data_IF_782759561246
#
_entry.id   IF_782759561246
#
_cell.length_a   1.000
_cell.length_b   1.000
_cell.length_c   1.000
_cell.angle_alpha   90.00
_cell.angle_beta   90.00
_cell.angle_gamma   90.00
#
_symmetry.space_group_name_H-M   'P 1'
#
loop_
_entity.id
_entity.type
_entity.pdbx_description
1 polymer ?
#
# COMPACT_ATOMS: atom_id res chain seq x y z
N UNK A 1 19.27 21.87 -8.46
CA UNK A 1 18.65 23.09 -7.35
C UNK A 1 19.42 24.08 -7.69
N UNK A 2 20.66 24.24 -7.14
CA UNK A 2 21.81 25.04 -6.82
C UNK A 2 21.76 25.92 -8.11
N UNK A 3 22.37 25.24 -9.03
CA UNK A 3 22.85 25.90 -10.43
C UNK A 3 21.66 26.55 -10.62
N UNK A 4 20.56 26.48 -10.74
CA UNK A 4 19.13 27.23 -11.10
C UNK A 4 18.97 28.50 -10.18
N UNK A 5 19.23 28.92 -9.23
CA UNK A 5 19.30 30.32 -8.47
C UNK A 5 18.01 30.33 -7.97
N UNK A 6 17.20 28.93 -7.49
CA UNK A 6 16.51 28.98 -6.74
C UNK A 6 16.52 29.55 -4.95
N UNK A 7 16.02 30.12 -4.66
CA UNK A 7 16.09 30.78 -3.67
C UNK A 7 14.58 30.36 -2.25
N UNK A 8 14.50 31.39 -1.71
CA UNK A 8 13.23 30.50 -0.68
C UNK A 8 11.91 30.98 -0.97
N UNK A 9 11.62 31.80 -1.96
CA UNK A 9 10.04 32.16 -2.76
C UNK A 9 9.98 31.44 -3.67
N UNK A 10 10.73 30.78 -3.97
CA UNK A 10 10.79 29.67 -5.28
C UNK A 10 9.88 28.56 -4.89
N UNK A 11 9.06 27.58 -5.62
CA UNK A 11 8.01 26.80 -6.29
C UNK A 11 8.37 25.83 -6.75
N UNK A 12 8.39 24.61 -6.06
CA UNK A 12 8.89 23.26 -6.67
C UNK A 12 7.34 22.53 -7.45
N UNK A 13 7.24 22.52 -8.87
CA UNK A 13 6.15 21.87 -9.00
C UNK A 13 7.22 20.24 -9.48
N UNK A 14 6.44 19.01 -9.01
CA UNK A 14 6.45 17.88 -8.96
C UNK A 14 5.53 16.88 -9.94
N UNK A 15 6.17 16.68 -11.45
CA UNK A 15 5.05 15.95 -12.01
C UNK A 15 5.60 14.30 -12.20
N UNK A 16 5.20 13.28 -11.83
CA UNK A 16 5.42 12.07 -11.87
C UNK A 16 4.94 11.05 -10.89
N UNK A 17 5.21 9.97 -10.61
CA UNK A 17 5.01 9.00 -9.83
C UNK A 17 5.40 9.35 -8.06
N UNK A 18 5.41 8.35 -7.61
CA UNK A 18 5.84 7.85 -5.87
C UNK A 18 7.34 8.26 -5.54
N UNK A 19 8.26 7.99 -6.50
CA UNK A 19 9.78 8.45 -6.45
C UNK A 19 9.56 9.49 -6.69
N UNK A 20 9.13 10.58 -7.80
CA UNK A 20 9.34 11.71 -8.35
C UNK A 20 8.59 12.48 -6.76
N UNK A 21 7.65 12.32 -6.49
CA UNK A 21 6.88 12.79 -4.87
C UNK A 21 7.56 12.60 -3.83
N UNK A 22 8.63 11.47 -3.73
CA UNK A 22 9.10 10.93 -2.40
C UNK A 22 11.00 12.27 -2.78
N UNK A 23 11.41 11.83 -3.52
CA UNK A 23 12.48 12.99 -3.68
C UNK A 23 12.20 14.70 -3.78
N UNK A 24 11.31 15.09 -4.41
CA UNK A 24 11.03 16.14 -4.74
C UNK A 24 10.17 16.96 -3.32
N UNK A 25 9.30 16.17 -2.16
CA UNK A 25 9.13 16.35 -0.90
C UNK A 25 10.24 16.43 0.03
N UNK A 26 11.07 15.45 0.15
CA UNK A 26 12.11 15.30 0.85
C UNK A 26 13.40 16.29 0.74
N UNK A 27 13.16 16.65 -0.48
CA UNK A 27 14.24 17.68 -1.27
C UNK A 27 14.25 19.15 -0.37
N UNK A 28 12.43 19.08 -0.76
CA UNK A 28 11.58 20.48 -0.32
C UNK A 28 11.85 20.86 1.00
N UNK A 29 11.97 19.96 2.17
CA UNK A 29 11.99 19.83 3.49
C UNK A 29 12.97 20.36 3.95
N UNK A 30 14.42 19.88 3.65
CA UNK A 30 15.26 20.46 4.24
C UNK A 30 16.67 21.85 3.14
N UNK A 31 15.56 21.89 1.84
CA UNK A 31 16.24 22.88 1.25
C UNK A 31 15.99 24.30 1.84
N UNK A 32 16.69 25.24 1.66
CA UNK A 32 16.22 26.45 2.80
C UNK A 32 15.35 26.20 3.86
N UNK A 33 15.26 25.26 4.74
CA UNK A 33 15.09 24.80 5.73
C UNK A 33 13.11 24.86 5.40
N UNK A 34 12.76 23.95 3.93
CA UNK A 34 11.29 24.50 3.51
C UNK A 34 11.20 25.16 2.53
N UNK A 35 10.91 24.88 1.29
CA UNK A 35 10.69 25.40 0.13
C UNK A 35 8.70 24.89 -0.55
N UNK A 36 8.18 25.59 -0.62
CA UNK A 36 6.44 25.64 -1.13
C UNK A 36 7.01 24.21 -2.10
N UNK A 37 5.88 23.34 -2.57
CA UNK A 37 6.15 22.59 -3.76
C UNK A 37 4.60 21.91 -3.99
N UNK A 38 4.19 22.04 -5.32
CA UNK A 38 2.96 20.92 -5.70
C UNK A 38 3.18 20.07 -6.30
N UNK A 39 2.08 19.23 -6.65
CA UNK A 39 2.18 17.82 -6.92
C UNK A 39 1.06 17.69 -7.88
N UNK A 40 1.57 16.96 -9.28
CA UNK A 40 0.69 16.90 -10.54
C UNK A 40 1.10 14.63 -10.30
N UNK A 41 0.14 13.78 -9.81
CA UNK A 41 0.45 12.70 -9.78
C UNK A 41 0.21 11.98 -11.00
N UNK A 42 1.21 11.19 -11.47
CA UNK A 42 0.82 10.67 -12.85
C UNK A 42 1.02 8.93 -12.95
N UNK A 43 0.61 8.64 -11.84
CA UNK A 43 0.46 6.88 -11.42
C UNK A 43 -0.33 6.98 -10.69
N UNK A 44 -1.39 5.98 -11.22
CA UNK A 44 -2.46 5.27 -10.62
C UNK A 44 -2.29 5.17 -9.33
N UNK A 45 -0.80 4.87 -8.51
CA UNK A 45 -0.78 3.97 -7.01
C UNK A 45 -0.65 6.00 -6.55
N UNK A 46 0.02 7.16 -7.02
CA UNK A 46 0.20 8.26 -6.72
C UNK A 46 -1.00 8.89 -6.54
N UNK A 47 -2.26 8.52 -7.18
CA UNK A 47 -3.11 9.29 -7.40
C UNK A 47 -4.08 8.90 -6.69
N UNK A 48 -4.31 7.50 -6.39
CA UNK A 48 -5.49 6.71 -5.89
C UNK A 48 -4.87 6.32 -3.68
N UNK A 49 -3.60 6.78 -3.88
CA UNK A 49 -2.99 6.61 -2.38
C UNK A 49 -1.84 7.50 -1.98
N UNK A 50 -0.69 7.53 -2.50
CA UNK A 50 0.44 8.72 -1.92
C UNK A 50 0.55 9.83 -1.91
N UNK A 51 -0.27 10.41 -3.00
CA UNK A 51 -0.30 11.68 -3.08
C UNK A 51 -0.58 12.54 -2.32
N UNK A 52 -1.14 11.98 -1.07
CA UNK A 52 -1.93 12.73 0.26
C UNK A 52 -1.23 11.84 1.74
N UNK A 53 -1.06 12.46 2.79
CA UNK A 53 -0.31 11.95 3.76
C UNK A 53 1.01 12.50 4.09
N UNK A 54 1.71 13.05 3.18
CA UNK A 54 3.05 14.13 3.63
C UNK A 54 4.09 13.25 3.96
N UNK A 55 4.38 11.73 3.85
CA UNK A 55 5.30 11.42 3.79
C UNK A 55 6.20 10.80 2.89
N UNK A 56 7.40 10.99 3.05
CA UNK A 56 8.45 11.21 2.17
C UNK A 56 9.18 9.41 2.76
N UNK A 57 10.05 9.04 1.35
CA UNK A 57 10.78 7.64 1.86
C UNK A 57 11.81 7.84 0.81
N UNK A 58 12.94 7.86 1.00
CA UNK A 58 14.05 7.53 0.31
C UNK A 58 14.95 5.98 0.79
N UNK A 59 15.08 5.58 -0.20
CA UNK A 59 16.06 4.43 0.57
C UNK A 59 17.50 4.64 0.72
N UNK A 60 18.19 3.72 1.73
CA UNK A 60 19.77 4.26 2.29
C UNK A 60 20.69 2.48 1.80
N UNK A 61 21.50 2.47 0.89
CA UNK A 61 22.09 1.37 0.27
C UNK A 61 21.06 0.39 -0.12
N UNK A 62 20.84 -0.82 0.52
CA UNK A 62 19.79 -2.47 0.71
C UNK A 62 18.52 -1.84 1.42
N UNK A 63 18.56 -0.76 2.25
CA UNK A 63 17.56 -0.57 3.39
C UNK A 63 16.61 -0.08 2.64
N UNK A 64 14.94 -0.18 2.11
CA UNK A 64 14.21 0.68 1.71
C UNK A 64 13.51 1.29 3.16
N UNK A 65 13.04 2.85 3.00
CA UNK A 65 12.44 3.76 4.03
C UNK A 65 13.25 4.28 5.29
N UNK A 66 14.37 4.42 5.02
CA UNK A 66 15.22 4.48 6.13
C UNK A 66 15.39 6.02 6.27
N UNK A 67 15.22 7.13 5.22
CA UNK A 67 15.50 8.53 5.32
C UNK A 67 13.84 9.01 4.93
N UNK A 68 13.45 9.92 5.99
CA UNK A 68 12.31 10.73 5.44
C UNK A 68 11.38 11.56 6.49
N UNK A 69 10.53 11.96 6.10
CA UNK A 69 9.50 12.81 7.07
C UNK A 69 8.48 13.80 6.51
N UNK A 70 7.74 14.11 7.70
CA UNK A 70 6.39 14.54 6.58
C UNK A 70 6.21 15.59 6.36
N UNK A 71 6.47 15.83 4.82
CA UNK A 71 6.33 17.36 4.59
C UNK A 71 5.38 17.46 3.20
N UNK A 72 3.85 17.62 3.19
CA UNK A 72 3.29 17.52 2.66
C UNK A 72 3.11 18.43 1.31
N UNK A 73 2.87 18.13 0.15
CA UNK A 73 3.03 19.60 -1.10
C UNK A 73 1.38 20.55 -0.54
N UNK A 74 1.89 21.55 -0.71
CA UNK A 74 0.79 22.78 -1.29
C UNK A 74 -0.24 22.40 -1.72
N UNK A 75 -0.16 22.14 -2.86
CA UNK A 75 -1.29 21.65 -3.61
C UNK A 75 -1.31 20.29 -4.28
N UNK A 76 -2.61 19.35 -4.28
CA UNK A 76 -2.46 18.36 -5.05
C UNK A 76 -3.49 18.53 -6.54
N UNK A 77 -2.96 18.24 -7.52
CA UNK A 77 -3.60 18.36 -9.16
C UNK A 77 -3.70 17.24 -9.77
N UNK A 78 -4.76 16.06 -9.17
CA UNK A 78 -5.64 14.94 -9.84
C UNK A 78 -6.26 15.09 -10.87
N UNK A 79 -5.29 14.91 -12.48
CA UNK A 79 -5.82 14.52 -13.67
C UNK A 79 -5.54 13.53 -13.96
N UNK A 80 -6.73 12.79 -14.15
CA UNK A 80 -6.88 11.07 -14.69
C UNK A 80 -6.59 10.71 -15.82
N UNK A 81 -6.33 11.68 -16.65
CA UNK A 81 -5.64 11.85 -18.37
C UNK A 81 -4.52 11.07 -18.69
N UNK A 82 -3.82 11.46 -17.20
CA UNK A 82 -2.20 10.92 -16.79
C UNK A 82 -2.25 9.31 -17.17
N UNK A 83 -3.25 8.44 -16.90
CA UNK A 83 -3.06 6.93 -16.53
C UNK A 83 -3.78 6.39 -17.94
N UNK A 84 -4.24 6.79 -18.82
CA UNK A 84 -4.75 6.37 -20.49
C UNK A 84 -3.74 5.75 -21.11
N UNK A 85 -2.38 6.33 -20.69
CA UNK A 85 -1.16 5.76 -21.42
C UNK A 85 -0.65 4.82 -20.00
N UNK A 86 -0.53 4.38 -19.48
CA UNK A 86 -0.11 3.86 -18.31
C UNK A 86 -0.47 1.87 -18.70
N UNK A 87 0.53 1.11 -18.64
CA UNK A 87 0.39 -0.15 -18.55
C UNK A 87 -0.46 -0.61 -17.92
N UNK A 88 -1.79 -1.83 -18.40
CA UNK A 88 -2.58 -2.42 -17.56
C UNK A 88 -2.02 -2.98 -16.36
N UNK A 89 -0.87 -3.60 -15.97
CA UNK A 89 0.32 -3.79 -14.45
C UNK A 89 0.59 -2.62 -14.05
N UNK A 90 0.68 -1.46 -14.63
CA UNK A 90 0.31 0.11 -13.72
C UNK A 90 -1.01 0.24 -12.74
N UNK A 91 -1.72 0.07 -13.74
CA UNK A 91 -3.49 0.29 -13.25
C UNK A 91 -3.95 -0.75 -12.62
N UNK A 92 -3.31 -2.30 -12.42
CA UNK A 92 -3.82 -3.60 -11.86
C UNK A 92 -2.95 -3.19 -10.34
N UNK A 93 -1.80 -2.28 -10.55
CA UNK A 93 -1.04 -2.11 -9.31
C UNK A 93 -1.32 -0.60 -8.00
N UNK A 94 -2.27 0.17 -8.87
CA UNK A 94 -2.95 0.97 -8.36
C UNK A 94 -3.56 0.90 -7.66
N UNK A 95 -4.32 -0.06 -8.41
CA UNK A 95 -6.10 -0.79 -7.69
C UNK A 95 -5.74 -1.46 -6.71
N UNK A 96 -4.59 -2.43 -6.82
CA UNK A 96 -3.87 -3.20 -5.62
C UNK A 96 -3.80 -2.36 -4.59
N UNK A 97 -2.96 -1.41 -4.63
CA UNK A 97 -2.75 -0.20 -3.54
C UNK A 97 -4.18 0.16 -2.83
N UNK A 98 -5.20 0.88 -3.72
CA UNK A 98 -6.47 1.04 -3.27
C UNK A 98 -7.46 0.13 -2.16
N UNK A 99 -6.79 -1.14 -2.90
CA UNK A 99 -8.03 -2.27 -2.30
C UNK A 99 -7.38 -2.18 -0.48
N UNK A 100 -6.19 -1.71 -0.13
CA UNK A 100 -6.33 -1.81 1.25
C UNK A 100 -7.17 -0.76 1.70
N UNK A 101 -6.63 0.29 1.55
CA UNK A 101 -7.71 1.25 1.90
C UNK A 101 -8.95 1.64 1.98
N UNK A 102 -9.53 0.45 0.97
CA UNK A 102 -11.13 0.68 1.23
C UNK A 102 -11.43 -0.42 2.02
N UNK A 103 -10.62 -1.46 2.12
CA UNK A 103 -10.94 -2.62 2.89
C UNK A 103 -10.73 -2.02 5.04
N UNK A 104 -10.00 -1.54 4.40
CA UNK A 104 -9.76 -0.41 5.88
C UNK A 104 -10.85 0.42 6.53
N UNK A 105 -11.32 0.90 5.20
CA UNK A 105 -12.64 1.95 5.27
C UNK A 105 -14.08 0.96 6.03
N UNK A 106 -14.22 0.34 4.82
CA UNK A 106 -15.54 -0.90 5.16
C UNK A 106 -15.48 -1.52 4.11
N UNK A 107 -16.72 -2.84 4.08
CA UNK A 107 -17.05 -3.29 3.01
C UNK A 107 -17.77 -2.77 1.60
N UNK A 108 -18.64 -1.32 1.81
CA UNK A 108 -19.07 -0.66 0.72
C UNK A 108 -18.00 -0.60 0.20
N UNK A 109 -17.72 0.40 0.59
CA UNK A 109 -15.53 1.12 -0.01
C UNK A 109 -15.50 -0.31 -0.75
N UNK A 110 -14.70 -1.22 -0.43
CA UNK A 110 -13.77 -2.46 -0.60
C UNK A 110 -15.06 -2.99 -1.66
N UNK A 111 -15.82 -3.00 -1.96
CA UNK A 111 -17.21 -3.61 -2.83
C UNK A 111 -16.88 -2.66 -4.22
N UNK A 112 -16.44 -1.86 -4.11
CA UNK A 112 -16.12 -0.83 -5.18
C UNK A 112 -14.94 -1.13 -6.30
N UNK A 113 -14.41 -1.71 -5.84
CA UNK A 113 -13.53 -2.56 -6.58
C UNK A 113 -14.26 -4.15 -7.81
N UNK A 114 -15.07 -4.56 -7.26
CA UNK A 114 -15.70 -5.30 -7.54
C UNK A 114 -17.24 -4.45 -9.00
N UNK A 115 -17.27 -3.16 -8.70
CA UNK A 115 -18.20 -2.35 -9.42
C UNK A 115 -17.44 -1.87 -10.83
N UNK A 116 -15.84 -1.34 -10.37
CA UNK A 116 -15.76 -0.86 -10.79
C UNK A 116 -14.76 -2.26 -12.42
N UNK A 117 -14.82 -3.16 -11.88
CA UNK A 117 -14.32 -4.58 -12.95
C UNK A 117 -15.68 -5.10 -13.67
N UNK A 118 -16.73 -4.27 -12.93
CA UNK A 118 -18.22 -4.25 -13.80
C UNK A 118 -18.28 -3.34 -14.39
N UNK A 119 -17.71 -2.41 -14.82
CA UNK A 119 -18.10 -0.94 -15.45
C UNK A 119 -19.22 -0.01 -14.64
N UNK A 120 -19.47 -0.47 -13.34
CA UNK A 120 -20.54 0.30 -12.84
C UNK A 120 -20.05 1.66 -12.21
N UNK A 121 -18.76 1.37 -12.26
CA UNK A 121 -18.04 2.94 -11.82
C UNK A 121 -16.67 3.33 -12.25
N UNK A 122 -16.89 4.71 -12.18
CA UNK A 122 -15.13 5.00 -13.00
C UNK A 122 -13.93 4.53 -12.34
N UNK A 123 -12.87 4.72 -12.84
CA UNK A 123 -11.54 4.47 -12.14
C UNK A 123 -11.37 6.18 -11.04
N UNK A 124 -12.24 7.17 -11.39
CA UNK A 124 -12.22 8.72 -10.87
C UNK A 124 -12.95 8.57 -9.64
N UNK A 125 -14.12 7.71 -10.14
CA UNK A 125 -14.44 7.17 -8.21
C UNK A 125 -13.91 7.00 -7.37
N UNK A 126 -13.51 5.35 -8.03
CA UNK A 126 -12.36 4.61 -7.16
C UNK A 126 -11.52 5.42 -6.49
N UNK A 127 -10.38 6.24 -7.42
CA UNK A 127 -9.16 7.10 -6.75
C UNK A 127 -10.11 8.13 -5.70
N UNK A 128 -11.24 8.96 -5.64
CA UNK A 128 -11.97 9.72 -4.79
C UNK A 128 -12.23 9.10 -3.84
N UNK A 129 -12.89 7.76 -4.02
CA UNK A 129 -12.80 6.68 -2.49
C UNK A 129 -12.18 6.94 -2.00
N UNK A 130 -11.02 6.13 -2.34
CA UNK A 130 -9.59 5.62 -2.03
C UNK A 130 -9.13 7.22 -1.19
N UNK A 131 -9.00 7.97 -1.72
CA UNK A 131 -8.16 9.26 -1.13
C UNK A 131 -9.31 10.00 0.61
N UNK A 132 -10.59 9.21 0.12
CA UNK A 132 -11.48 9.64 0.84
C UNK A 132 -11.15 8.78 1.92
N UNK A 133 -11.04 7.41 1.95
CA UNK A 133 -10.91 6.57 2.61
C UNK A 133 -9.29 7.17 3.82
N UNK A 134 -8.37 6.91 2.82
CA UNK A 134 -7.29 8.14 3.32
C UNK A 134 -7.14 8.91 4.59
N UNK A 135 -7.58 9.70 3.62
CA UNK A 135 -7.66 11.32 4.21
C UNK A 135 -8.65 10.98 5.86
N UNK A 136 -9.61 10.20 6.10
CA UNK A 136 -10.28 9.94 7.47
C UNK A 136 -9.03 9.26 8.59
N UNK A 137 -8.43 8.27 8.30
CA UNK A 137 -7.38 7.82 8.61
C UNK A 137 -5.69 9.45 9.42
N UNK A 138 -5.96 9.82 7.99
CA UNK A 138 -4.90 10.96 8.31
C UNK A 138 -5.04 12.44 9.13
N UNK A 139 -6.55 12.56 9.15
CA UNK A 139 -6.86 13.84 9.80
C UNK A 139 -7.50 13.27 11.35
N UNK A 140 -7.34 11.41 11.80
CA UNK A 140 -7.40 11.25 13.36
C UNK A 140 -6.06 11.13 13.99
N UNK A 141 -4.91 10.35 12.68
CA UNK A 141 -3.65 10.56 13.21
C UNK A 141 -2.83 10.96 12.19
N UNK A 142 -2.08 12.29 11.96
CA UNK A 142 -1.54 12.79 10.96
C UNK A 142 0.38 11.75 10.66
N UNK A 143 0.59 11.78 12.04
CA UNK A 143 1.96 10.79 12.15
C UNK A 143 2.22 9.87 12.33
N UNK A 144 1.02 9.03 12.16
CA UNK A 144 0.53 7.67 11.43
C UNK A 144 1.48 6.98 13.01
N UNK A 145 1.16 7.20 14.30
CA UNK A 145 1.69 6.60 16.02
C UNK A 145 0.54 5.84 16.23
N UNK A 146 -0.93 5.26 15.31
CA UNK A 146 -2.01 5.32 16.17
C UNK A 146 -3.06 4.58 15.08
N UNK A 147 -4.38 5.20 14.85
CA UNK A 147 -5.11 4.53 14.36
C UNK A 147 -4.39 4.23 12.38
N UNK A 148 -3.75 4.88 12.11
CA UNK A 148 -3.22 5.01 10.66
C UNK A 148 -2.04 3.94 10.42
N UNK A 149 -1.74 3.48 11.72
CA UNK A 149 -1.51 2.29 11.12
C UNK A 149 -2.11 1.34 10.58
N UNK A 150 -3.18 0.70 10.80
CA UNK A 150 -4.29 0.22 10.64
C UNK A 150 -3.76 0.08 8.55
N UNK A 151 -3.51 1.66 7.94
CA UNK A 151 -3.51 1.34 6.75
C UNK A 151 -2.45 0.81 6.19
N UNK A 152 -1.45 0.32 6.80
CA UNK A 152 -0.47 -1.04 6.75
C UNK A 152 -1.32 -2.34 6.24
N UNK A 153 -2.56 -2.36 6.18
CA UNK A 153 -2.92 -3.91 6.02
C UNK A 153 -2.64 -4.63 4.91
N UNK A 154 -2.12 -6.01 4.97
CA UNK A 154 -1.24 -6.28 3.94
C UNK A 154 -0.13 -6.20 3.56
N UNK A 155 0.53 -4.80 4.15
CA UNK A 155 2.10 -4.31 3.92
C UNK A 155 2.69 -5.34 4.20
N UNK A 156 2.70 -5.73 5.77
CA UNK A 156 3.72 -6.78 6.01
C UNK A 156 4.47 -7.85 5.68
N UNK A 157 3.31 -8.33 4.56
CA UNK A 157 2.83 -9.93 3.81
C UNK A 157 3.99 -9.19 2.33
N UNK A 158 2.90 -7.95 1.88
CA UNK A 158 3.49 -7.15 0.60
C UNK A 158 5.19 -6.97 0.74
N UNK A 159 5.46 -6.47 1.87
CA UNK A 159 7.03 -6.46 1.36
C UNK A 159 7.87 -7.54 1.83
N UNK A 160 7.20 -8.26 2.19
CA UNK A 160 8.16 -9.81 2.14
C UNK A 160 8.09 -10.74 0.71
N UNK A 161 7.06 -10.53 0.28
CA UNK A 161 6.78 -11.24 -1.17
C UNK A 161 7.80 -10.19 -2.53
N UNK A 162 7.68 -8.88 -2.20
CA UNK A 162 8.62 -7.98 -2.92
C UNK A 162 9.71 -8.47 -3.15
N UNK A 163 10.45 -8.77 -1.47
CA UNK A 163 11.69 -9.28 -1.37
C UNK A 163 12.04 -10.54 -2.12
N UNK A 164 10.87 -10.88 -1.41
CA UNK A 164 11.27 -12.67 -2.13
C UNK A 164 11.24 -13.26 -3.65
N UNK A 165 10.65 -12.10 -4.78
CA UNK A 165 10.51 -12.23 -5.49
C UNK A 165 11.64 -11.27 -6.15
N UNK A 166 12.47 -10.41 -5.58
CA UNK A 166 13.69 -9.43 -5.73
C UNK A 166 12.83 -8.60 -6.59
N UNK A 167 12.02 -8.12 -6.50
CA UNK A 167 10.97 -6.75 -6.59
C UNK A 167 10.61 -7.00 -8.19
N UNK A 168 10.35 -8.15 -8.83
CA UNK A 168 9.83 -8.60 -9.51
C UNK A 168 8.19 -7.99 -10.42
N UNK A 169 7.78 -8.08 -9.23
CA UNK A 169 6.09 -7.93 -8.49
C UNK A 169 6.04 -6.39 -8.19
N UNK A 170 5.28 -5.95 -9.20
CA UNK A 170 4.70 -4.65 -8.46
C UNK A 170 3.95 -4.50 -6.85
N UNK A 171 4.25 -3.67 -6.68
CA UNK A 171 3.74 -3.18 -4.86
C UNK A 171 2.53 -3.46 -4.53
N UNK A 172 1.85 -2.88 -5.57
CA UNK A 172 -0.08 -2.86 -5.38
C UNK A 172 0.00 -4.25 -5.42
N UNK A 173 0.44 -5.11 -6.58
CA UNK A 173 -0.13 -6.55 -6.69
C UNK A 173 0.15 -7.42 -5.08
N UNK A 174 1.49 -6.90 -5.01
CA UNK A 174 2.14 -7.32 -3.57
C UNK A 174 1.07 -7.00 -2.42
N UNK A 175 0.72 -5.69 -2.49
CA UNK A 175 -0.27 -5.28 -1.29
C UNK A 175 -1.47 -6.34 -0.99
N UNK A 176 -2.34 -6.49 -2.37
CA UNK A 176 -3.63 -6.67 -2.71
C UNK A 176 -3.57 -8.42 -2.61
N UNK A 177 -2.36 -9.47 -2.87
CA UNK A 177 -1.88 -10.28 -2.19
C UNK A 177 -1.94 -10.62 -0.81
N UNK A 178 -1.19 -9.73 -0.08
CA UNK A 178 -0.83 -9.61 1.23
C UNK A 178 -1.95 -9.03 2.26
N UNK A 179 -3.26 -8.77 1.75
CA UNK A 179 -4.56 -8.27 2.25
C UNK A 179 -4.86 -9.94 1.70
N UNK A 180 -5.07 -10.78 1.13
CA UNK A 180 -5.50 -11.79 0.70
C UNK A 180 -4.92 -12.77 1.97
N UNK A 181 -3.51 -12.85 1.80
CA UNK A 181 -3.31 -13.65 3.30
C UNK A 181 -3.43 -13.17 4.39
N UNK A 182 -3.96 -11.68 4.93
CA UNK A 182 -4.18 -11.25 6.16
C UNK A 182 -5.63 -11.60 6.33
N UNK A 183 -6.33 -11.95 5.32
CA UNK A 183 -8.11 -12.25 5.22
C UNK A 183 -7.69 -13.89 5.82
N UNK A 184 -7.07 -14.75 5.06
CA UNK A 184 -6.83 -15.91 5.40
C UNK A 184 -6.44 -16.34 6.93
N UNK A 185 -5.24 -15.68 7.31
CA UNK A 185 -5.13 -15.92 8.79
C UNK A 185 -6.06 -15.42 9.57
N UNK A 186 -6.44 -14.19 9.21
CA UNK A 186 -7.87 -14.11 10.02
C UNK A 186 -9.02 -14.99 10.23
N UNK A 187 -9.39 -15.62 8.66
CA UNK A 187 -10.19 -16.67 8.96
C UNK A 187 -9.72 -18.02 9.77
N UNK A 188 -8.70 -18.93 9.11
CA UNK A 188 -7.93 -19.64 9.71
C UNK A 188 -7.89 -19.53 11.30
N UNK A 189 -7.37 -17.96 12.26
CA UNK A 189 -7.47 -18.02 13.26
C UNK A 189 -8.82 -17.73 13.90
N UNK A 190 -10.46 -18.09 13.20
CA UNK A 190 -11.18 -17.42 13.49
C UNK A 190 -11.94 -16.35 14.20
N UNK A 191 -11.44 -15.00 13.83
CA UNK A 191 -11.28 -13.93 13.61
C UNK A 191 -12.58 -13.24 12.53
N UNK A 192 -12.61 -14.09 11.61
CA UNK A 192 -13.24 -13.76 9.82
C UNK A 192 -14.13 -14.85 9.86
N UNK A 193 -15.34 -15.07 9.51
CA UNK A 193 -15.93 -16.46 9.03
C UNK A 193 -15.91 -16.38 7.51
N UNK A 194 -16.02 -17.70 7.54
CA UNK A 194 -16.26 -18.06 6.08
C UNK A 194 -16.89 -17.07 4.73
N UNK A 195 -18.18 -16.78 4.96
CA UNK A 195 -19.13 -16.15 4.28
C UNK A 195 -17.92 -14.79 3.85
N UNK A 196 -17.73 -13.76 4.47
CA UNK A 196 -17.05 -12.92 4.54
C UNK A 196 -15.62 -12.66 3.70
N UNK A 197 -14.71 -13.63 4.57
CA UNK A 197 -13.53 -14.28 3.41
C UNK A 197 -13.59 -14.67 1.94
N UNK A 198 -14.55 -15.26 1.85
CA UNK A 198 -15.08 -15.85 0.11
C UNK A 198 -15.71 -14.57 -0.06
N UNK A 199 -16.47 -13.44 0.12
CA UNK A 199 -16.53 -12.18 -0.61
C UNK A 199 -14.95 -11.63 -0.96
N UNK A 200 -14.15 -11.68 0.31
CA UNK A 200 -13.53 -10.67 -0.22
C UNK A 200 -12.32 -11.41 -0.82
N UNK A 201 -11.76 -12.44 -0.74
CA UNK A 201 -11.23 -13.03 -1.67
C UNK A 201 -11.51 -12.91 -3.70
N UNK A 202 -12.80 -12.95 -3.67
CA UNK A 202 -13.13 -13.02 -4.59
C UNK A 202 -13.20 -11.28 -4.96
N UNK A 203 -13.13 -10.62 -4.65
CA UNK A 203 -12.64 -8.90 -4.55
C UNK A 203 -11.29 -9.12 -5.10
N UNK A 204 -10.32 -9.56 -4.20
CA UNK A 204 -9.28 -9.24 -4.56
C UNK A 204 -8.06 -10.13 -5.78
N UNK A 205 -9.62 -11.29 -6.18
CA UNK A 205 -9.29 -12.48 -7.35
C UNK A 205 -9.19 -11.39 -8.46
N UNK A 206 -9.99 -10.36 -8.79
CA UNK A 206 -10.03 -9.63 -9.53
C UNK A 206 -8.90 -8.80 -10.43
N UNK A 207 -7.85 -8.42 -8.81
CA UNK A 207 -6.64 -7.32 -9.30
C UNK A 207 -5.77 -8.88 -9.52
N UNK A 208 -5.71 -9.80 -8.77
CA UNK A 208 -4.61 -10.97 -9.03
C UNK A 208 -4.84 -11.63 -10.18
N UNK A 209 -4.40 -11.39 -11.26
CA UNK A 209 -4.62 -12.35 -12.44
C UNK A 209 -3.87 -13.52 -12.80
N UNK A 210 -2.36 -13.62 -11.36
CA UNK A 210 -1.56 -14.76 -11.48
C UNK A 210 -1.13 -15.08 -10.48
N UNK A 211 -1.09 -16.65 -10.16
CA UNK A 211 -0.33 -16.74 -8.97
C UNK A 211 1.13 -16.35 -8.85
N UNK A 212 1.11 -15.86 -7.53
CA UNK A 212 2.81 -15.52 -7.11
C UNK A 212 3.59 -16.66 -6.93
N UNK A 213 4.55 -17.17 -6.93
CA UNK A 213 5.30 -17.80 -6.63
C UNK A 213 6.45 -17.36 -5.92
N UNK A 214 6.66 -17.40 -4.44
CA UNK A 214 7.90 -16.69 -4.13
C UNK A 214 8.93 -18.04 -2.56
N UNK A 215 9.88 -17.71 -2.83
CA UNK A 215 10.65 -18.86 -1.96
C UNK A 215 10.62 -18.23 -0.66
N UNK A 216 9.95 -19.29 0.75
CA UNK A 216 9.69 -19.66 1.41
C UNK A 216 10.62 -18.97 2.75
N UNK A 217 11.64 -19.44 2.89
CA UNK A 217 12.60 -18.81 3.03
C UNK A 217 13.47 -17.28 2.95
N UNK A 218 13.33 -17.01 1.91
CA UNK A 218 13.49 -15.63 1.60
C UNK A 218 12.25 -14.60 1.73
N UNK A 219 11.01 -15.22 2.21
CA UNK A 219 9.80 -14.18 3.07
C UNK A 219 9.93 -14.08 4.09
N UNK A 220 10.39 -15.17 4.58
CA UNK A 220 10.61 -15.70 6.13
C UNK A 220 11.57 -14.29 6.55
N UNK A 221 12.56 -13.93 5.89
CA UNK A 221 13.86 -13.80 6.19
C UNK A 221 13.49 -12.16 6.13
N UNK A 222 12.76 -11.72 4.90
CA UNK A 222 12.36 -10.44 4.63
C UNK A 222 11.36 -9.77 6.02
N UNK A 223 10.09 -10.67 6.36
CA UNK A 223 9.43 -10.30 7.75
C UNK A 223 10.30 -10.09 8.61
N UNK A 224 11.19 -10.16 8.82
CA UNK A 224 12.07 -10.72 9.78
C UNK A 224 12.71 -9.50 10.26
N UNK A 225 13.33 -9.54 8.91
CA UNK A 225 14.08 -7.64 8.58
C UNK A 225 13.49 -6.49 8.43
N UNK A 226 12.15 -6.18 8.41
CA UNK A 226 11.39 -5.39 8.11
C UNK A 226 10.99 -4.94 9.32
N UNK A 227 11.09 -5.64 10.53
CA UNK A 227 10.47 -4.71 11.82
C UNK A 227 11.73 -5.62 13.27
N UNK A 228 12.07 -4.60 13.79
CA UNK A 228 13.08 -4.92 15.39
C UNK A 228 11.82 -6.09 15.87
N UNK A 229 12.40 -7.08 15.66
CA UNK A 229 11.99 -8.53 16.59
C UNK A 229 12.27 -8.72 17.35
N UNK A 230 11.53 -8.06 18.29
CA UNK A 230 11.52 -9.00 19.72
C UNK A 230 10.79 -10.64 19.74
N UNK A 231 11.91 -10.53 20.60
CA UNK A 231 11.86 -12.31 20.31
C UNK A 231 11.19 -13.20 19.19
N UNK A 232 11.09 -12.77 17.91
CA UNK A 232 11.07 -13.24 16.51
C UNK A 232 9.04 -12.88 16.60
N UNK A 233 8.50 -12.49 17.20
CA UNK A 233 7.08 -11.70 17.03
C UNK A 233 7.05 -10.80 16.46
N UNK A 234 6.34 -10.60 15.49
CA UNK A 234 5.49 -9.53 14.13
C UNK A 234 4.80 -9.37 14.82
N UNK A 235 4.06 -7.60 14.46
CA UNK A 235 3.15 -7.39 14.29
C UNK A 235 2.43 -7.13 13.08
N UNK A 236 0.92 -7.66 12.87
CA UNK A 236 0.46 -7.68 11.82
C UNK A 236 -0.97 -7.60 12.14
N UNK A 237 -1.41 -7.07 10.63
CA UNK A 237 -2.76 -6.32 11.28
C UNK A 237 -3.30 -7.33 10.39
N UNK A 238 -4.86 -7.58 11.23
CA UNK A 238 -5.36 -8.58 10.94
C UNK A 238 -6.79 -8.21 11.18
N UNK A 239 -8.02 -9.08 10.45
CA UNK A 239 -9.73 -8.33 10.30
C UNK A 239 -10.53 -9.23 11.01
N UNK A 240 -11.65 -8.87 11.47
CA UNK A 240 -12.96 -9.48 12.24
C UNK A 240 -14.09 -8.77 11.11
N UNK A 241 -13.66 -8.24 9.89
CA UNK A 241 -14.34 -8.27 8.66
C UNK A 241 -14.18 -6.47 8.32
N UNK A 242 -14.12 -6.32 6.80
CA UNK A 242 -14.21 -4.50 6.63
C UNK A 242 -14.39 -3.64 7.36
N UNK A 243 -13.00 -2.79 7.71
CA UNK A 243 -13.96 -1.77 8.73
C UNK A 243 -13.12 -2.19 9.96
N UNK A 244 -13.19 -3.29 10.21
CA UNK A 244 -12.53 -3.75 11.76
C UNK A 244 -11.33 -4.44 11.97
N UNK A 245 -10.09 -3.64 11.38
CA UNK A 245 -8.66 -4.09 11.47
C UNK A 245 -8.28 -3.68 12.83
N UNK A 246 -7.74 -4.80 13.11
CA UNK A 246 -6.75 -4.96 14.42
C UNK A 246 -5.23 -5.34 14.49
N UNK A 247 -4.79 -4.54 15.48
CA UNK A 247 -3.12 -5.70 15.48
C UNK A 247 -2.85 -6.75 16.17
N UNK A 248 -2.20 -7.68 15.77
CA UNK A 248 -1.94 -9.00 16.42
C UNK A 248 -0.43 -9.54 16.37
N UNK A 249 0.04 -9.67 17.57
CA UNK A 249 1.31 -10.03 17.58
C UNK A 249 1.51 -11.74 17.39
N UNK A 250 2.26 -12.23 16.01
CA UNK A 250 2.54 -13.14 15.67
C UNK A 250 4.04 -13.90 15.78
N UNK A 251 3.78 -15.06 16.10
CA UNK A 251 5.45 -15.55 16.29
C UNK A 251 5.53 -16.43 14.68
N UNK A 252 6.64 -15.71 14.39
CA UNK A 252 7.61 -16.35 12.75
C UNK A 252 7.60 -18.33 13.01
N UNK A 253 6.91 -19.08 13.31
CA UNK A 253 7.76 -20.11 13.47
C UNK A 253 7.45 -21.16 12.15
N UNK A 254 7.69 -22.31 12.75
CA UNK A 254 7.61 -23.57 11.07
C UNK A 254 6.42 -23.73 11.04
N UNK A 255 5.27 -23.58 12.14
CA UNK A 255 3.71 -23.65 11.48
C UNK A 255 2.95 -22.31 10.63
N UNK A 256 3.19 -21.25 11.28
CA UNK A 256 3.23 -20.35 10.69
C UNK A 256 3.65 -20.31 9.45
N UNK A 257 4.90 -20.60 8.91
CA UNK A 257 5.54 -20.53 7.35
C UNK A 257 5.13 -22.08 6.62
N UNK A 258 4.89 -23.13 7.38
CA UNK A 258 4.31 -24.04 6.83
C UNK A 258 2.57 -23.39 6.07
N UNK A 259 1.84 -23.19 7.22
CA UNK A 259 0.40 -22.69 6.31
C UNK A 259 0.37 -21.69 5.47
N UNK A 260 1.76 -20.67 5.36
CA UNK A 260 1.45 -19.81 4.30
C UNK A 260 2.27 -20.37 3.22
N UNK A 261 3.11 -21.72 2.88
CA UNK A 261 3.48 -22.55 1.79
C UNK A 261 2.02 -23.03 1.48
N UNK A 262 1.17 -23.72 2.35
CA UNK A 262 0.07 -24.18 1.53
C UNK A 262 -0.97 -23.51 1.31
N UNK A 263 -1.32 -22.38 2.21
CA UNK A 263 -2.05 -21.39 1.34
C UNK A 263 -1.68 -20.97 -0.06
N UNK A 264 -0.11 -20.21 -0.37
CA UNK A 264 0.67 -20.34 -1.55
C UNK A 264 0.60 -21.25 -2.81
N UNK A 265 0.01 -22.65 -2.13
CA UNK A 265 -0.17 -23.78 -3.16
C UNK A 265 -1.77 -23.99 -3.64
N UNK A 266 -2.40 -23.19 -2.62
CA UNK A 266 -3.40 -23.75 -2.60
C UNK A 266 -4.16 -22.60 -3.32
N UNK A 267 -4.13 -21.59 -3.37
CA UNK A 267 -4.97 -20.09 -3.84
C UNK A 267 -4.41 -20.31 -5.57
N UNK A 268 -5.75 -20.62 -6.74
CA UNK A 268 -5.90 -20.59 -7.74
C UNK A 268 -6.39 -19.11 -8.04
N UNK A 269 -5.18 -18.65 -8.72
CA UNK A 269 -6.11 -17.40 -9.68
C UNK A 269 -5.65 -17.83 -11.18
N UNK A 270 -6.76 -17.63 -11.26
CA UNK A 270 -7.05 -17.43 -13.19
C UNK A 270 -5.64 -16.53 -13.73
#
# INVERSE_FOLDING_TARGET
>A
VIKKRINKKSKIIAIGGGVTQDITSFICSIYFRGIEWDFFPTTLLAQGDSCIGGKTSINFGKFKNQLGNFNPPSNIYIDTTFLEKLKKNDIESGIGEMAHLLAVKNYSNFSLIDKYYKEKISLKDLIVKSLQSKKYYIEKDEFDNKERKLLNFGHTFAHAIESATNYKISHGICVAYGCLIAFWISNKMNFLNNRDYFKYEKILKLILNKNIKFDILRFKNAILRDKKANKNKIAFILSKGCGKMFIKEMKIDQIFLRNIKKFNNQIELK
#
